data_IF_564691912128
#
_entry.id   IF_564691912128
#
_cell.length_a   1.000
_cell.length_b   1.000
_cell.length_c   1.000
_cell.angle_alpha   90.00
_cell.angle_beta   90.00
_cell.angle_gamma   90.00
#
_symmetry.space_group_name_H-M   'P 1'
#
loop_
_entity.id
_entity.type
_entity.pdbx_description
1 polymer ?
#
# COMPACT_ATOMS: atom_id res chain seq x y z
N UNK A 1 32.30 -1.16 -13.62
CA UNK A 1 31.60 -1.78 -12.43
C UNK A 1 32.39 -2.12 -12.09
N UNK A 2 32.34 -0.98 -10.44
CA UNK A 2 33.22 -2.07 -9.03
C UNK A 2 32.36 -3.46 -9.40
N UNK A 3 33.00 -4.87 -9.21
CA UNK A 3 32.97 -5.82 -8.39
C UNK A 3 32.42 -5.62 -7.20
N UNK A 4 31.38 -6.87 -6.74
CA UNK A 4 30.44 -6.28 -5.35
C UNK A 4 31.46 -6.53 -4.15
N UNK A 5 32.56 -7.28 -4.39
CA UNK A 5 33.77 -7.52 -3.51
C UNK A 5 34.96 -6.27 -3.53
N UNK A 6 35.01 -5.74 -4.57
CA UNK A 6 35.82 -4.35 -4.40
C UNK A 6 34.78 -2.95 -3.61
N UNK A 7 33.54 -2.79 -3.78
CA UNK A 7 32.37 -1.90 -3.10
C UNK A 7 32.62 -2.20 -1.46
N UNK A 8 32.93 -4.00 -1.04
CA UNK A 8 32.78 -3.86 0.27
C UNK A 8 34.20 -3.44 0.86
N UNK A 9 35.15 -4.02 0.16
CA UNK A 9 36.58 -3.41 0.47
C UNK A 9 36.74 -2.03 0.45
N UNK A 10 36.07 -1.20 0.17
CA UNK A 10 35.78 0.30 -0.10
C UNK A 10 34.89 0.51 1.14
N UNK A 11 33.73 0.14 1.21
CA UNK A 11 32.91 0.89 2.26
C UNK A 11 32.86 -0.09 3.75
N UNK A 12 33.46 -1.37 3.35
CA UNK A 12 32.93 -1.87 4.55
C UNK A 12 31.64 -2.80 5.08
N UNK A 13 30.80 -2.47 3.71
CA UNK A 13 29.09 -2.81 3.90
C UNK A 13 29.10 -4.39 3.62
N UNK A 14 28.53 -5.36 4.27
CA UNK A 14 28.35 -6.74 3.84
C UNK A 14 28.27 -6.86 2.60
N UNK A 15 29.25 -7.85 1.93
CA UNK A 15 28.77 -8.61 1.12
C UNK A 15 26.95 -8.79 0.10
N UNK A 16 26.82 -9.04 1.08
CA UNK A 16 25.16 -9.73 1.10
C UNK A 16 23.80 -8.80 0.92
N UNK A 17 24.58 -7.66 1.30
CA UNK A 17 23.39 -6.08 1.50
C UNK A 17 24.22 -5.44 0.06
N UNK A 18 25.42 -5.90 -0.28
CA UNK A 18 25.89 -4.89 -1.54
C UNK A 18 25.61 -5.83 -3.09
N UNK A 19 25.10 -7.33 -2.61
CA UNK A 19 24.94 -8.25 -3.86
C UNK A 19 23.37 -7.92 -3.75
N UNK A 20 22.60 -7.67 -2.71
CA UNK A 20 21.02 -7.45 -2.62
C UNK A 20 20.01 -5.92 -3.18
N UNK A 21 21.40 -5.19 -3.08
CA UNK A 21 20.98 -3.89 -3.76
C UNK A 21 21.70 -3.70 -4.88
N UNK A 22 22.23 -4.50 -5.70
CA UNK A 22 22.99 -4.60 -7.35
C UNK A 22 22.02 -5.45 -7.78
N UNK A 23 21.23 -6.32 -6.93
CA UNK A 23 20.08 -7.53 -7.91
C UNK A 23 18.67 -6.35 -7.30
N UNK A 24 18.36 -5.59 -6.70
CA UNK A 24 17.76 -4.68 -7.00
C UNK A 24 17.78 -3.17 -7.89
N UNK A 25 18.80 -3.09 -7.55
CA UNK A 25 19.02 -1.57 -9.04
C UNK A 25 18.99 -2.45 -10.25
N UNK A 26 18.91 -3.61 -10.15
CA UNK A 26 19.01 -4.37 -12.06
C UNK A 26 17.35 -4.33 -12.50
N UNK A 27 16.70 -4.76 -11.20
CA UNK A 27 15.33 -5.15 -11.56
C UNK A 27 14.45 -4.13 -11.05
N UNK A 28 14.49 -2.95 -10.20
CA UNK A 28 13.80 -2.06 -10.15
C UNK A 28 13.49 -0.39 -10.38
N UNK A 29 15.62 -0.21 -10.90
CA UNK A 29 16.60 0.69 -11.32
C UNK A 29 16.70 1.55 -9.78
N UNK A 30 16.31 0.93 -9.00
CA UNK A 30 16.13 2.12 -7.54
C UNK A 30 16.65 1.19 -6.12
N UNK A 31 17.21 1.71 -5.60
CA UNK A 31 17.69 0.79 -4.44
C UNK A 31 16.82 1.46 -2.87
N UNK A 32 15.64 2.65 -3.20
CA UNK A 32 15.12 3.09 -1.51
C UNK A 32 14.28 1.98 -1.02
N UNK A 33 14.48 2.01 0.06
CA UNK A 33 13.91 1.57 0.92
C UNK A 33 12.17 1.01 0.31
N UNK A 34 11.81 0.12 0.84
CA UNK A 34 10.42 -0.54 0.18
C UNK A 34 9.24 0.04 1.57
N UNK A 35 8.50 1.48 1.47
CA UNK A 35 7.70 1.89 2.69
C UNK A 35 6.37 0.44 2.57
N UNK A 36 6.69 0.41 3.88
CA UNK A 36 5.71 -0.55 4.25
C UNK A 36 4.31 0.02 4.79
N UNK A 37 3.60 0.57 3.57
CA UNK A 37 2.84 1.13 3.38
C UNK A 37 1.32 0.51 2.92
N UNK A 38 1.75 -0.78 3.17
CA UNK A 38 0.74 -1.80 3.08
C UNK A 38 -0.50 -2.12 3.75
N UNK A 39 -0.32 -2.00 4.87
CA UNK A 39 -1.07 -2.16 5.57
C UNK A 39 -2.45 -1.06 5.62
N UNK A 40 -3.70 -1.33 4.68
CA UNK A 40 -4.68 -0.51 5.26
C UNK A 40 -5.14 -0.12 6.49
N UNK A 41 -5.03 0.62 7.18
CA UNK A 41 -5.44 0.88 8.48
C UNK A 41 -6.89 0.15 8.47
N UNK A 42 -7.10 -0.18 9.66
CA UNK A 42 -8.66 -1.12 9.93
C UNK A 42 -9.81 -0.45 9.70
N UNK A 43 -10.08 0.60 9.96
CA UNK A 43 -10.57 1.90 9.10
C UNK A 43 -11.14 1.60 8.06
N UNK A 44 -9.85 1.55 6.95
CA UNK A 44 -10.25 1.39 5.82
C UNK A 44 -10.90 -0.05 5.19
N UNK A 45 -10.47 -0.99 5.84
CA UNK A 45 -10.70 -2.07 5.70
C UNK A 45 -12.35 -2.55 6.05
N UNK A 46 -12.50 -1.79 6.95
CA UNK A 46 -14.20 -2.34 7.57
C UNK A 46 -15.07 -1.23 6.77
N UNK A 47 -14.74 0.04 6.27
CA UNK A 47 -15.66 0.89 5.32
C UNK A 47 -15.50 -0.11 3.68
N UNK A 48 -13.69 -0.55 3.34
CA UNK A 48 -13.91 -1.20 1.94
C UNK A 48 -15.21 -2.51 1.86
N UNK A 49 -15.27 -3.28 3.20
CA UNK A 49 -16.20 -4.12 3.87
C UNK A 49 -17.89 -3.83 3.49
N UNK A 50 -17.70 -2.97 4.47
CA UNK A 50 -19.51 -2.12 4.42
C UNK A 50 -19.97 -1.78 2.82
N UNK A 51 -19.18 -1.38 2.04
CA UNK A 51 -19.20 -0.82 0.59
C UNK A 51 -19.71 -2.23 -0.27
N UNK A 52 -18.90 -3.18 -0.32
CA UNK A 52 -19.17 -4.40 -0.94
C UNK A 52 -20.20 -4.71 -0.82
N UNK A 53 -20.89 -5.12 0.80
CA UNK A 53 -21.46 -5.43 1.34
C UNK A 53 -23.12 -4.48 0.83
N UNK A 54 -22.81 -3.39 0.72
CA UNK A 54 -24.28 -2.60 0.45
C UNK A 54 -24.52 -2.46 -1.32
N UNK A 55 -23.55 -2.78 -2.24
CA UNK A 55 -23.31 -3.22 -3.41
C UNK A 55 -23.91 -4.13 -4.03
N UNK A 56 -23.31 -5.36 -3.37
CA UNK A 56 -23.99 -6.21 -4.00
C UNK A 56 -25.66 -6.48 -3.18
N UNK A 57 -26.31 -5.80 -1.91
CA UNK A 57 -27.41 -5.65 -1.49
C UNK A 57 -28.06 -5.17 -2.77
N UNK A 58 -27.68 -3.99 -3.50
CA UNK A 58 -28.22 -3.27 -4.30
C UNK A 58 -27.20 -2.23 -5.10
N UNK A 59 -27.04 -2.75 -6.24
CA UNK A 59 -26.57 -2.48 -7.62
C UNK A 59 -26.73 -1.15 -7.83
N UNK A 60 -27.65 -0.61 -8.17
CA UNK A 60 -28.29 0.82 -8.53
C UNK A 60 -28.26 1.41 -7.29
N UNK A 61 -27.69 1.42 -6.25
CA UNK A 61 -27.38 2.33 -5.24
C UNK A 61 -26.33 3.66 -5.36
N UNK A 62 -27.27 5.08 -5.54
CA UNK A 62 -26.11 6.17 -5.97
C UNK A 62 -25.22 6.36 -4.17
N UNK A 63 -24.28 6.79 -5.07
CA UNK A 63 -22.64 6.65 -4.18
C UNK A 63 -22.75 7.59 -3.08
N UNK A 64 -23.74 8.89 -3.05
CA UNK A 64 -23.76 10.06 -1.86
C UNK A 64 -25.26 9.05 -0.99
N UNK A 65 -26.21 8.20 -1.05
CA UNK A 65 -26.55 7.62 -0.79
C UNK A 65 -26.20 6.36 -0.10
N UNK A 66 -25.12 5.67 -0.79
CA UNK A 66 -23.68 4.59 0.26
C UNK A 66 -23.25 5.16 1.33
N UNK A 67 -22.66 6.60 1.21
CA UNK A 67 -21.89 7.14 2.13
C UNK A 67 -23.01 7.45 3.06
N UNK A 68 -23.97 8.46 3.05
CA UNK A 68 -24.47 8.26 4.13
C UNK A 68 -25.00 6.74 4.78
N UNK A 69 -25.15 5.83 4.24
CA UNK A 69 -25.36 4.63 5.03
C UNK A 69 -24.27 4.10 5.69
N UNK A 70 -22.98 4.42 5.30
CA UNK A 70 -21.75 3.70 5.81
C UNK A 70 -21.26 4.93 7.02
N UNK A 71 -21.47 5.59 7.01
CA UNK A 71 -21.68 7.06 8.06
C UNK A 71 -22.14 6.72 9.32
N UNK A 72 -23.59 6.69 8.84
CA UNK A 72 -24.50 6.14 10.06
C UNK A 72 -23.79 4.40 10.71
N UNK A 73 -23.39 3.75 9.99
CA UNK A 73 -23.62 2.10 9.96
C UNK A 73 -22.24 1.94 10.80
N UNK A 74 -21.05 2.68 11.02
CA UNK A 74 -19.88 2.85 10.72
C UNK A 74 -19.62 3.81 12.27
N UNK A 75 -20.41 4.91 12.25
CA UNK A 75 -20.27 6.00 12.95
C UNK A 75 -18.74 6.89 12.43
N UNK A 76 -18.29 7.25 10.75
CA UNK A 76 -17.27 7.72 10.18
C UNK A 76 -17.78 8.54 9.87
N UNK A 77 -17.18 9.84 9.54
CA UNK A 77 -17.40 10.63 8.31
C UNK A 77 -16.64 10.09 7.49
N UNK A 78 -17.89 9.46 5.96
CA UNK A 78 -17.42 9.63 4.86
C UNK A 78 -17.60 10.66 3.34
N UNK A 79 -16.59 11.40 3.12
CA UNK A 79 -17.12 11.76 1.29
C UNK A 79 -17.22 11.02 0.99
N UNK A 80 -18.63 11.22 0.13
CA UNK A 80 -19.33 10.42 -1.09
C UNK A 80 -18.22 11.00 -2.14
N UNK A 81 -17.10 11.66 -2.25
CA UNK A 81 -15.89 11.48 -2.94
C UNK A 81 -15.07 10.58 -2.81
N UNK A 82 -14.90 10.06 -1.96
CA UNK A 82 -14.26 9.30 -1.20
C UNK A 82 -14.40 7.66 -1.74
N UNK A 83 -15.66 7.67 -1.83
CA UNK A 83 -16.46 6.13 -2.36
C UNK A 83 -16.42 6.19 -3.53
#
# INVERSE_FOLDING_TARGET
INSAKEIQKKTGILLRTIERNLKKLRETGNINHQCNNSQKSKIIQTISQAIEQYVHKNTAILTCQLAAKIQNTCNISISYKSI
#
